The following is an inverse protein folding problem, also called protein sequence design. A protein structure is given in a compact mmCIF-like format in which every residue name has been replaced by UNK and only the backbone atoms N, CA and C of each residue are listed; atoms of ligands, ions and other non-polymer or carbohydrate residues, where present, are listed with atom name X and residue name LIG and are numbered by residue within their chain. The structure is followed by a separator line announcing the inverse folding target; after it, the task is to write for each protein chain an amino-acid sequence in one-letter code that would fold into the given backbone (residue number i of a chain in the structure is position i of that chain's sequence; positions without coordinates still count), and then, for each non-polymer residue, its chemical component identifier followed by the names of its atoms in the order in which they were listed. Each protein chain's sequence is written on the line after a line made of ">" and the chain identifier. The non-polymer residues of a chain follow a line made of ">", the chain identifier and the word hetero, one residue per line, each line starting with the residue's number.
data_IF_657362518027
#
_entry.id   IF_657362518027
#
_cell.length_a   1.000
_cell.length_b   1.000
_cell.length_c   1.000
_cell.angle_alpha   90.00
_cell.angle_beta   90.00
_cell.angle_gamma   90.00
#
_symmetry.space_group_name_H-M   'P 1'
#
loop_
_entity.id
_entity.type
_entity.pdbx_description
1 polymer ?
#
# COMPACT_ATOMS: atom_id res chain seq x y z
N UNK A 1 -29.38 7.08 -10.23
CA UNK A 1 -29.20 6.97 -9.10
C UNK A 1 -28.81 7.98 -9.02
N UNK A 2 -27.54 9.15 -9.25
CA UNK A 2 -26.75 10.40 -9.31
C UNK A 2 -28.04 11.35 -9.79
N UNK A 3 -28.93 10.94 -10.67
CA UNK A 3 -29.90 11.95 -10.43
C UNK A 3 -30.90 12.52 -9.15
N UNK A 4 -30.88 11.48 -8.38
CA UNK A 4 -32.27 11.22 -7.62
C UNK A 4 -31.36 12.02 -5.68
N UNK A 5 -29.97 12.57 -6.10
CA UNK A 5 -29.20 13.47 -5.50
C UNK A 5 -28.54 14.54 -5.56
N UNK A 6 -28.90 15.49 -4.62
CA UNK A 6 -28.44 16.60 -4.65
C UNK A 6 -26.47 17.06 -4.64
N UNK A 7 -25.99 16.18 -4.10
CA UNK A 7 -24.38 15.98 -3.54
C UNK A 7 -24.24 14.43 -3.38
N UNK A 8 -23.14 14.12 -3.73
CA UNK A 8 -22.77 13.04 -3.19
C UNK A 8 -21.22 13.01 -1.94
N UNK A 9 -21.35 12.66 -0.80
CA UNK A 9 -20.62 12.65 0.79
C UNK A 9 -20.15 11.39 0.42
N UNK A 10 -18.04 11.58 0.48
CA UNK A 10 -17.57 10.26 1.14
C UNK A 10 -16.93 10.85 2.15
N UNK A 11 -17.16 9.45 2.93
CA UNK A 11 -16.59 8.89 4.39
C UNK A 11 -15.96 7.85 4.28
N UNK A 12 -14.41 7.84 3.78
CA UNK A 12 -13.94 6.68 3.78
C UNK A 12 -12.67 6.68 4.74
N UNK A 13 -12.22 5.71 5.27
CA UNK A 13 -10.56 5.67 6.02
C UNK A 13 -10.05 4.91 4.90
N UNK A 14 -9.07 5.52 4.26
CA UNK A 14 -7.95 5.22 3.16
C UNK A 14 -7.12 4.45 4.23
N UNK A 15 -5.65 3.85 3.98
CA UNK A 15 -4.64 3.48 4.75
C UNK A 15 -3.46 3.61 4.34
N UNK A 16 -3.04 4.73 3.28
CA UNK A 16 -1.93 5.29 2.85
C UNK A 16 -1.63 4.93 2.08
N UNK A 17 -1.43 3.81 1.41
CA UNK A 17 -1.02 2.74 0.36
C UNK A 17 -1.93 3.01 -0.93
N UNK A 18 -1.09 3.25 -2.16
CA UNK A 18 -1.35 2.99 -3.48
C UNK A 18 -2.17 2.12 -3.80
N UNK A 19 -1.98 1.19 -3.48
CA UNK A 19 -3.13 -0.44 -3.93
C UNK A 19 -3.85 -0.88 -3.11
N UNK A 20 -4.51 -0.02 -1.87
CA UNK A 20 -5.71 -0.02 -1.41
C UNK A 20 -6.66 0.82 -2.20
N UNK A 21 -7.40 0.71 -2.35
CA UNK A 21 -8.66 0.97 -3.20
C UNK A 21 -9.67 1.38 -3.05
N UNK A 22 -9.91 2.07 -2.12
CA UNK A 22 -10.76 3.30 -1.57
C UNK A 22 -10.89 4.81 -2.67
N UNK A 23 -9.37 4.95 -2.52
CA UNK A 23 -9.14 6.12 -3.10
C UNK A 23 -9.73 5.29 -4.77
N UNK A 24 -9.16 4.53 -5.37
CA UNK A 24 -9.70 4.40 -6.44
C UNK A 24 -11.35 4.73 -7.09
N UNK A 25 -11.82 4.08 -5.39
CA UNK A 25 -13.47 4.30 -5.47
C UNK A 25 -13.87 5.57 -5.66
N UNK A 26 -13.44 6.35 -4.72
CA UNK A 26 -13.72 8.05 -5.10
C UNK A 26 -13.50 8.38 -5.83
N UNK A 27 -12.28 8.45 -6.62
CA UNK A 27 -11.91 9.00 -7.71
C UNK A 27 -13.18 8.74 -9.06
N UNK A 28 -13.48 7.34 -9.23
CA UNK A 28 -14.53 7.05 -10.31
C UNK A 28 -16.05 7.55 -9.86
N UNK A 29 -16.09 7.52 -8.69
CA UNK A 29 -17.16 8.88 -7.90
C UNK A 29 -17.02 10.01 -8.22
N UNK A 30 -16.09 10.82 -8.25
CA UNK A 30 -15.56 12.10 -8.87
C UNK A 30 -16.03 11.99 -9.76
N UNK A 31 -15.65 11.44 -11.02
CA UNK A 31 -15.00 11.33 -12.29
C UNK A 31 -17.05 11.64 -12.94
N UNK A 32 -17.87 10.33 -12.37
CA UNK A 32 -18.87 10.06 -12.61
C UNK A 32 -20.06 11.42 -12.17
N UNK A 33 -19.54 11.91 -11.07
CA UNK A 33 -20.19 13.53 -10.31
C UNK A 33 -19.97 14.57 -11.29
N UNK A 34 -18.79 14.47 -11.92
CA UNK A 34 -18.09 15.64 -13.12
C UNK A 34 -19.11 15.58 -14.11
N UNK A 35 -19.31 14.27 -14.98
CA UNK A 35 -20.10 13.81 -15.91
C UNK A 35 -21.74 14.22 -15.59
N UNK A 36 -22.30 14.35 -14.37
CA UNK A 36 -23.54 14.18 -14.30
C UNK A 36 -23.52 15.66 -13.40
N UNK A 37 -22.84 16.24 -13.43
CA UNK A 37 -22.60 18.06 -12.41
C UNK A 37 -22.96 18.00 -11.31
N UNK A 38 -23.27 16.47 -10.66
CA UNK A 38 -23.21 16.71 -8.69
C UNK A 38 -22.04 17.02 -7.87
N UNK A 39 -21.75 18.36 -7.41
CA UNK A 39 -21.21 18.21 -6.38
C UNK A 39 -20.54 17.19 -5.57
N UNK A 40 -19.15 17.01 -4.90
CA UNK A 40 -18.83 16.10 -4.21
C UNK A 40 -18.49 16.92 -2.82
N UNK A 41 -18.55 16.04 -1.63
CA UNK A 41 -18.18 16.53 -0.46
C UNK A 41 -16.97 15.35 -0.10
N UNK A 42 -16.08 15.41 0.72
CA UNK A 42 -15.19 14.54 1.05
C UNK A 42 -15.06 15.33 2.53
N UNK A 43 -15.03 13.91 2.98
CA UNK A 43 -14.83 14.53 4.57
C UNK A 43 -13.55 13.35 4.82
N UNK A 44 -12.38 14.57 5.14
CA UNK A 44 -11.37 14.38 5.18
C UNK A 44 -11.07 13.61 6.68
N UNK A 45 -10.09 11.88 6.48
CA UNK A 45 -9.38 11.60 7.62
C UNK A 45 -8.28 10.96 7.44
N UNK A 46 -7.24 10.61 8.81
CA UNK A 46 -6.08 10.99 8.90
C UNK A 46 -5.67 9.28 8.10
N UNK A 47 -4.46 9.82 7.39
CA UNK A 47 -3.49 8.70 7.18
C UNK A 47 -2.97 7.92 7.75
N UNK A 48 -3.39 6.52 8.14
CA UNK A 48 -2.69 6.22 9.51
C UNK A 48 -1.43 5.80 9.60
N UNK A 49 -0.51 5.90 8.50
CA UNK A 49 0.86 6.19 7.88
C UNK A 49 1.39 7.47 8.53
N UNK A 50 0.37 8.18 8.23
CA UNK A 50 1.27 9.66 8.28
C UNK A 50 1.34 10.50 6.85
N UNK A 51 2.29 11.20 7.07
CA UNK A 51 2.50 11.94 5.66
C UNK A 51 3.91 11.34 4.87
N UNK A 52 4.76 10.35 5.25
CA UNK A 52 5.87 9.94 4.78
C UNK A 52 5.72 9.51 2.92
N UNK A 53 6.09 9.69 2.35
CA UNK A 53 6.15 9.18 0.98
C UNK A 53 7.37 8.31 0.62
N UNK A 54 7.14 7.17 0.40
CA UNK A 54 8.00 5.98 0.21
C UNK A 54 7.79 4.98 -1.31
N UNK A 55 8.70 4.88 -2.37
CA UNK A 55 8.64 3.72 -2.98
C UNK A 55 8.21 4.17 -4.56
N UNK A 56 8.38 3.46 -5.50
CA UNK A 56 8.13 4.10 -6.87
C UNK A 56 6.41 4.27 -7.29
N UNK A 57 6.79 5.41 -8.02
CA UNK A 57 5.66 6.21 -8.13
C UNK A 57 5.26 5.12 -9.48
N UNK A 58 3.77 5.08 -9.57
CA UNK A 58 3.53 3.58 -10.76
C UNK A 58 3.68 4.72 -12.50
N UNK A 59 4.41 3.76 -13.09
CA UNK A 59 4.94 3.71 -14.44
C UNK A 59 3.54 3.73 -15.11
N UNK A 60 3.71 4.31 -16.21
CA UNK A 60 2.85 4.58 -17.51
C UNK A 60 2.69 2.77 -18.08
N UNK A 61 1.61 2.47 -18.43
CA UNK A 61 1.43 1.09 -18.23
C UNK A 61 1.21 -0.30 -17.24
N UNK A 62 1.00 0.23 -15.68
CA UNK A 62 0.78 -0.36 -15.07
C UNK A 62 -0.72 0.42 -13.98
N UNK A 63 -1.29 1.33 -14.82
CA UNK A 63 -2.66 1.39 -14.19
C UNK A 63 -3.73 0.63 -13.98
N UNK A 64 -4.42 0.81 -13.26
CA UNK A 64 -5.35 -0.55 -12.82
C UNK A 64 -6.52 0.13 -11.26
N UNK A 65 -7.30 -0.62 -11.42
CA UNK A 65 -8.11 -0.02 -10.15
C UNK A 65 -7.04 -0.25 -8.90
N UNK A 66 -6.35 -0.67 -8.69
CA UNK A 66 -5.32 -0.59 -7.66
C UNK A 66 -4.33 0.23 -7.77
N UNK A 67 -4.67 1.01 -8.64
CA UNK A 67 -3.57 2.67 -8.76
C UNK A 67 -3.98 3.57 -9.87
N UNK A 68 -4.68 4.09 -10.45
CA UNK A 68 -5.07 4.51 -11.23
C UNK A 68 -4.28 6.19 -11.67
N UNK A 69 -3.14 6.44 -10.79
CA UNK A 69 -2.53 7.80 -11.04
C UNK A 69 -0.86 7.02 -10.37
N UNK A 70 -0.51 8.43 -11.58
CA UNK A 70 1.04 8.34 -11.08
C UNK A 70 1.53 8.65 -9.52
N UNK A 71 1.20 7.97 -8.31
CA UNK A 71 1.58 8.26 -6.96
C UNK A 71 2.78 7.35 -6.20
N UNK A 72 3.58 7.13 -5.65
CA UNK A 72 4.29 6.54 -4.92
C UNK A 72 3.21 5.29 -4.05
N UNK A 73 3.93 4.09 -3.74
CA UNK A 73 3.77 2.97 -3.13
C UNK A 73 2.92 3.52 -2.08
N UNK A 74 3.59 4.37 -1.07
CA UNK A 74 3.03 5.08 0.10
C UNK A 74 3.17 6.23 -0.05
N UNK A 75 1.91 7.31 -0.42
CA UNK A 75 1.68 8.79 -1.14
C UNK A 75 1.70 9.56 -0.01
N UNK A 76 1.61 9.73 1.00
CA UNK A 76 1.79 10.02 2.41
C UNK A 76 0.06 11.05 2.16
N UNK A 77 -0.41 11.49 1.55
CA UNK A 77 -1.51 12.33 1.02
C UNK A 77 -2.67 11.74 2.46
N UNK A 78 -4.08 12.52 3.03
CA UNK A 78 -5.27 11.99 3.56
C UNK A 78 -5.80 11.84 1.96
N UNK A 79 -6.99 10.93 2.64
CA UNK A 79 -8.25 11.36 1.25
C UNK A 79 -8.56 12.54 0.80
N UNK A 80 -8.31 13.37 1.86
CA UNK A 80 -9.06 14.84 1.22
C UNK A 80 -7.81 15.41 0.39
N UNK A 81 -7.10 15.58 0.86
CA UNK A 81 -5.45 15.77 -0.28
C UNK A 81 -5.31 14.86 -1.56
N UNK A 82 -5.45 13.48 -1.23
CA UNK A 82 -5.67 13.17 -2.19
C UNK A 82 -6.66 13.57 -3.58
N UNK A 83 -8.36 13.74 -3.06
CA UNK A 83 -9.27 14.38 -4.05
C UNK A 83 -9.11 15.29 -4.59
N UNK A 84 -8.26 16.62 -3.90
CA UNK A 84 -7.69 17.46 -4.13
C UNK A 84 -6.49 17.56 -5.43
N UNK A 85 -5.87 16.96 -4.95
CA UNK A 85 -4.56 16.84 -6.02
C UNK A 85 -5.35 16.03 -7.51
N UNK A 86 -5.80 14.96 -7.53
CA UNK A 86 -6.56 14.08 -8.89
C UNK A 86 -7.38 15.04 -9.02
N UNK A 87 -8.69 15.86 -8.56
CA UNK A 87 -9.24 16.67 -9.18
C UNK A 87 -8.66 17.86 -9.83
N UNK A 88 -7.75 18.53 -9.61
CA UNK A 88 -6.85 19.38 -10.15
C UNK A 88 -5.61 18.73 -11.47
N UNK A 89 -4.81 18.49 -10.68
CA UNK A 89 -4.13 17.78 -11.38
C UNK A 89 -4.34 16.73 -12.50
N UNK A 90 -5.27 15.67 -12.37
CA UNK A 90 -5.75 15.22 -13.63
C UNK A 90 -7.17 15.02 -14.44
N UNK A 91 -7.53 16.39 -13.78
CA UNK A 91 -8.44 17.36 -14.89
C UNK A 91 -9.84 16.44 -14.48
N UNK A 92 -10.06 15.78 -13.41
CA UNK A 92 -11.60 15.17 -13.26
C UNK A 92 -12.67 16.64 -13.15
N UNK A 93 -11.89 18.12 -12.54
CA UNK A 93 -12.85 18.50 -12.46
C UNK A 93 -14.11 18.83 -12.03
N UNK A 94 -14.67 18.16 -10.83
CA UNK A 94 -15.94 18.01 -10.38
C UNK A 94 -16.00 19.08 -8.99
N UNK A 95 -17.03 19.16 -8.74
CA UNK A 95 -17.30 20.48 -8.36
C UNK A 95 -17.22 19.72 -6.55
N UNK A 96 -15.51 19.86 -6.20
CA UNK A 96 -15.04 19.45 -4.64
C UNK A 96 -15.41 20.35 -3.73
N UNK A 97 -15.69 19.58 -2.58
CA UNK A 97 -15.60 20.49 -1.31
C UNK A 97 -15.13 19.42 0.12
N UNK A 98 -13.41 19.92 0.36
CA UNK A 98 -12.79 19.15 1.50
C UNK A 98 -13.25 19.54 2.63
N UNK A 99 -13.99 18.63 3.37
CA UNK A 99 -13.80 19.54 4.68
C UNK A 99 -12.66 18.71 5.68
N UNK A 100 -12.06 19.78 6.31
CA UNK A 100 -10.49 19.21 6.84
C UNK A 100 -10.40 18.87 8.09
N UNK A 101 -9.64 17.76 8.68
CA UNK A 101 -9.83 17.16 9.94
C UNK A 101 -9.51 18.89 11.00
N UNK A 102 -9.60 18.96 12.32
CA UNK A 102 -8.46 19.56 13.44
C UNK A 102 -7.19 19.01 13.95
N UNK A 103 -6.53 19.81 14.24
CA UNK A 103 -5.40 19.63 15.03
C UNK A 103 -4.95 17.81 14.23
N UNK A 104 -5.09 17.53 13.41
CA UNK A 104 -4.08 16.59 12.50
C UNK A 104 -2.67 16.97 11.91
N UNK A 105 -1.85 16.49 12.08
CA UNK A 105 -0.60 16.75 11.52
C UNK A 105 -0.20 15.75 10.70
N UNK A 106 1.10 15.86 10.00
CA UNK A 106 1.73 15.10 8.86
C UNK A 106 2.30 13.89 9.78
N UNK A 107 2.82 14.26 10.53
CA UNK A 107 3.73 13.70 11.63
C UNK A 107 3.04 13.00 12.51
N UNK A 108 1.25 12.93 12.48
CA UNK A 108 0.81 12.03 13.28
C UNK A 108 0.52 10.72 12.92
N UNK A 109 1.03 9.58 13.67
CA UNK A 109 0.26 8.32 13.29
C UNK A 109 -0.86 7.81 13.95
N UNK A 110 -1.49 6.72 13.40
CA UNK A 110 -2.99 6.57 13.92
C UNK A 110 -2.99 6.82 15.71
N UNK A 111 -1.89 6.13 16.25
CA UNK A 111 -2.35 6.13 17.95
C UNK A 111 -2.03 7.88 18.17
N UNK A 112 -1.47 8.38 17.57
CA UNK A 112 -1.26 10.10 17.94
C UNK A 112 -2.46 10.92 17.79
N UNK A 113 -3.66 10.27 17.00
CA UNK A 113 -4.69 10.83 16.88
C UNK A 113 -5.82 10.51 18.20
N UNK A 114 -5.88 9.28 18.92
CA UNK A 114 -6.41 9.60 20.32
C UNK A 114 -7.80 8.43 19.63
N UNK A 115 -7.94 8.09 18.22
CA UNK A 115 -9.18 7.97 18.09
C UNK A 115 -9.04 5.86 17.82
N UNK A 116 -10.25 5.38 18.00
CA UNK A 116 -10.51 4.08 18.03
C UNK A 116 -10.08 3.95 16.35
N UNK A 117 -9.67 2.34 16.16
CA UNK A 117 -9.51 2.25 14.61
C UNK A 117 -10.93 1.14 14.53
N UNK A 118 -11.25 1.63 13.23
CA UNK A 118 -12.78 0.83 12.75
C UNK A 118 -11.85 -0.20 11.71
N UNK A 119 -12.13 -0.94 12.03
CA UNK A 119 -11.78 -1.92 10.30
C UNK A 119 -12.45 -1.56 9.50
N UNK A 120 -11.34 -1.13 8.74
CA UNK A 120 -11.64 -0.57 7.17
C UNK A 120 -12.18 -1.49 6.05
N UNK A 121 -11.27 -2.88 6.46
CA UNK A 121 -11.39 -4.47 5.73
C UNK A 121 -11.48 -5.35 6.56
N UNK A 122 -11.64 -6.38 6.17
CA UNK A 122 -11.36 -7.94 7.39
C UNK A 122 -10.12 -8.39 7.09
N UNK A 123 -9.26 -7.85 6.45
CA UNK A 123 -7.82 -7.69 6.38
C UNK A 123 -6.49 -6.51 7.21
N UNK A 124 -7.57 -5.49 7.26
CA UNK A 124 -6.79 -4.72 8.29
C UNK A 124 -7.49 -4.48 9.29
N UNK A 125 -7.64 -5.34 10.40
CA UNK A 125 -8.24 -5.17 11.16
C UNK A 125 -7.49 -4.03 12.43
N UNK A 126 -6.51 -3.63 12.46
CA UNK A 126 -6.15 -2.51 13.27
C UNK A 126 -4.84 -1.73 12.44
N UNK A 127 -4.35 -0.93 13.13
CA UNK A 127 -3.61 0.43 12.36
C UNK A 127 -2.45 -0.30 12.12
N UNK A 128 -1.77 -0.60 13.04
CA UNK A 128 -0.37 -1.51 12.99
C UNK A 128 -0.92 -2.64 11.35
N UNK A 129 -1.71 -3.54 11.28
CA UNK A 129 -1.73 -3.84 9.97
C UNK A 129 -1.98 -3.08 8.67
N UNK A 130 -2.27 -2.06 8.69
CA UNK A 130 -1.91 -0.98 7.45
C UNK A 130 -0.71 -0.86 7.17
N UNK A 131 0.44 -0.30 8.37
CA UNK A 131 1.70 -0.57 7.97
C UNK A 131 2.45 -1.78 7.36
N UNK A 132 1.99 -2.82 8.33
CA UNK A 132 2.60 -4.26 7.41
C UNK A 132 1.81 -4.53 5.79
N UNK A 133 0.83 -4.02 5.73
CA UNK A 133 0.21 -4.23 4.08
C UNK A 133 0.83 -3.21 3.50
N UNK A 134 1.47 -1.82 3.73
CA UNK A 134 2.39 -1.02 3.07
C UNK A 134 3.68 -1.78 2.61
N UNK A 135 4.46 -2.87 3.89
CA UNK A 135 5.40 -3.62 3.56
C UNK A 135 5.34 -4.96 2.90
N UNK A 136 4.03 -5.95 2.95
CA UNK A 136 4.26 -7.47 2.81
C UNK A 136 3.32 -7.04 1.56
N UNK A 137 2.11 -6.55 1.25
CA UNK A 137 1.30 -6.39 -0.14
C UNK A 137 1.48 -6.58 -0.84
N UNK A 138 3.05 -6.35 -1.67
CA UNK A 138 3.24 -6.66 -2.82
C UNK A 138 3.35 -8.03 -2.66
N UNK A 139 4.03 -8.44 -1.65
CA UNK A 139 4.72 -9.95 -2.05
C UNK A 139 3.41 -10.89 -1.94
N UNK A 140 2.31 -10.62 -1.58
CA UNK A 140 0.65 -11.10 -1.21
C UNK A 140 0.86 -11.52 -3.26
N UNK A 141 1.12 -10.39 -3.99
CA UNK A 141 1.02 -10.43 -5.58
C UNK A 141 1.94 -11.90 -6.30
N UNK A 142 3.30 -12.10 -5.73
CA UNK A 142 4.04 -13.16 -5.85
C UNK A 142 2.72 -14.67 -5.51
N UNK A 143 4.21 -15.72 -5.57
CA UNK A 143 3.89 -16.63 -5.51
C UNK A 143 4.44 -17.07 -3.68
N UNK A 144 4.44 -15.95 -2.83
CA UNK A 144 4.41 -15.79 -1.13
C UNK A 144 3.10 -15.71 -0.74
N UNK A 145 2.65 -16.46 0.48
CA UNK A 145 1.64 -15.90 1.30
C UNK A 145 1.63 -15.00 1.94
N UNK A 146 1.26 -13.84 2.35
CA UNK A 146 1.12 -12.76 3.37
C UNK A 146 0.63 -13.15 4.75
N UNK A 147 0.06 -14.10 4.96
CA UNK A 147 -0.53 -14.59 6.23
C UNK A 147 -2.45 -14.53 6.07
N UNK A 148 -2.51 -13.84 4.65
CA UNK A 148 -4.45 -13.97 4.43
C UNK A 148 -4.59 -15.24 4.41
N UNK A 149 -5.85 -15.62 5.13
CA UNK A 149 -6.42 -16.38 5.59
C UNK A 149 -6.04 -17.13 7.53
N UNK A 150 -5.22 -15.87 8.17
CA UNK A 150 -4.92 -16.69 9.53
C UNK A 150 -5.80 -15.13 10.31
N UNK A 151 -5.14 -15.51 11.21
CA UNK A 151 -5.83 -14.06 12.45
C UNK A 151 -4.68 -13.01 12.02
N UNK A 152 -3.75 -13.05 11.85
CA UNK A 152 -2.77 -12.03 11.56
C UNK A 152 -2.17 -11.51 9.97
N UNK A 153 -3.06 -11.14 9.00
CA UNK A 153 -2.73 -10.93 8.00
C UNK A 153 -1.92 -9.88 7.67
N UNK A 154 -0.64 -9.64 6.68
CA UNK A 154 0.10 -9.29 6.69
C UNK A 154 1.85 -8.90 7.11
N UNK A 155 1.05 -9.85 8.31
CA UNK A 155 2.69 -10.07 9.48
C UNK A 155 2.89 -11.23 9.61
N UNK A 156 3.06 -11.83 8.37
CA UNK A 156 3.53 -13.37 7.76
C UNK A 156 4.22 -12.87 6.55
N UNK A 157 5.25 -13.47 6.25
CA UNK A 157 5.90 -13.76 4.52
C UNK A 157 6.28 -15.06 4.70
N UNK A 158 5.63 -16.21 3.64
CA UNK A 158 6.12 -17.63 3.36
C UNK A 158 5.73 -18.07 1.87
N UNK A 159 6.00 -19.30 2.18
CA UNK A 159 5.32 -20.39 1.46
C UNK A 159 5.56 -22.05 1.61
N UNK A 160 4.75 -22.90 1.49
CA UNK A 160 5.02 -24.31 1.21
C UNK A 160 6.22 -24.80 1.65
N UNK A 161 6.99 -23.83 0.72
CA UNK A 161 8.20 -25.11 0.01
C UNK A 161 9.53 -24.11 0.75
N UNK A 162 9.65 -23.27 1.74
CA UNK A 162 10.21 -22.56 2.18
C UNK A 162 10.67 -23.35 3.98
N UNK A 163 11.96 -23.12 4.13
CA UNK A 163 11.92 -23.17 5.72
C UNK A 163 12.42 -21.76 6.72
N UNK A 164 11.91 -21.96 7.29
CA UNK A 164 11.55 -20.63 8.19
C UNK A 164 12.86 -20.22 9.07
N UNK A 165 13.86 -21.18 9.22
CA UNK A 165 15.14 -20.88 9.67
C UNK A 165 16.20 -20.37 8.67
N UNK A 166 15.63 -21.14 7.52
CA UNK A 166 16.44 -20.26 6.47
C UNK A 166 16.07 -18.94 5.64
N UNK A 167 14.74 -18.70 6.10
CA UNK A 167 14.05 -17.15 5.44
C UNK A 167 15.13 -15.94 6.63
N UNK A 168 14.45 -16.69 8.05
CA UNK A 168 15.18 -16.02 9.19
C UNK A 168 16.42 -15.44 9.12
N UNK A 169 17.17 -16.73 9.07
CA UNK A 169 18.97 -16.34 8.88
C UNK A 169 19.28 -15.40 8.00
N UNK A 170 18.58 -15.38 6.51
CA UNK A 170 19.08 -14.50 5.61
C UNK A 170 18.41 -13.10 6.20
N UNK A 171 17.20 -12.73 6.39
CA UNK A 171 16.58 -11.62 6.44
C UNK A 171 17.09 -11.00 7.88
N UNK A 172 17.79 -11.71 8.65
CA UNK A 172 18.25 -10.99 9.95
C UNK A 172 19.76 -10.42 9.41
N UNK A 173 20.34 -11.19 8.46
CA UNK A 173 21.56 -10.51 7.90
C UNK A 173 21.33 -9.23 7.07
N UNK A 174 20.19 -8.67 6.78
CA UNK A 174 20.34 -7.58 6.02
C UNK A 174 20.79 -6.52 7.32
N UNK A 175 20.72 -7.30 8.58
CA UNK A 175 20.22 -6.09 10.22
C UNK A 175 19.81 -4.31 10.00
N UNK A 176 18.30 -4.84 9.53
CA UNK A 176 17.63 -3.82 9.39
C UNK A 176 16.95 -2.67 10.72
N UNK A 177 17.57 -1.78 10.61
CA UNK A 177 16.96 -1.19 11.85
C UNK A 177 15.32 -1.24 12.30
N UNK A 178 14.79 -0.86 13.70
CA UNK A 178 13.38 -1.19 13.97
C UNK A 178 12.45 -2.82 13.36
N UNK A 179 13.28 -3.64 12.55
CA UNK A 179 12.34 -4.33 11.87
C UNK A 179 12.59 -5.57 12.58
N UNK A 180 12.18 -6.54 13.21
CA UNK A 180 12.52 -7.46 13.68
C UNK A 180 11.72 -9.07 13.00
N UNK A 181 12.43 -9.70 13.09
CA UNK A 181 11.95 -11.10 12.10
C UNK A 181 11.99 -12.39 12.91
N UNK A 182 10.76 -13.35 13.35
CA UNK A 182 10.99 -14.36 13.75
C UNK A 182 10.25 -15.81 13.34
N UNK A 183 10.75 -16.91 13.06
CA UNK A 183 10.26 -18.03 12.40
C UNK A 183 9.39 -18.05 12.39
N UNK A 184 8.15 -18.75 11.59
CA UNK A 184 7.24 -18.46 12.08
C UNK A 184 6.43 -19.83 10.86
N UNK A 185 5.09 -20.51 11.16
CA UNK A 185 4.76 -21.84 10.47
C UNK A 185 3.12 -21.26 10.92
N UNK A 186 2.55 -21.48 9.81
CA UNK A 186 0.82 -21.15 9.53
C UNK A 186 -0.03 -21.70 8.73
N UNK A 187 -0.86 -22.26 8.96
CA UNK A 187 -2.20 -22.18 7.75
C UNK A 187 -3.06 -21.65 7.87
N UNK A 188 -3.02 -21.43 6.67
CA UNK A 188 -4.42 -20.36 6.06
C UNK A 188 -5.36 -20.96 5.75
N UNK A 189 -6.57 -20.62 6.33
CA UNK A 189 -8.16 -20.89 6.54
C UNK A 189 -8.88 -20.50 5.33
N UNK A 190 -8.78 -19.49 4.05
CA UNK A 190 -8.46 -19.50 2.85
C UNK A 190 -7.33 -18.82 2.36
N UNK A 191 -8.04 -18.87 0.73
CA UNK A 191 -7.02 -17.83 -0.07
C UNK A 191 -6.01 -18.47 -0.39
N UNK A 192 -4.39 -18.09 -0.70
CA UNK A 192 -3.34 -18.89 -0.91
C UNK A 192 -2.89 -19.80 -0.27
N UNK A 193 -2.75 -20.88 -0.45
CA UNK A 193 -2.08 -22.21 0.53
C UNK A 193 -3.45 -22.86 1.43
N UNK A 194 -4.40 -22.48 0.98
CA UNK A 194 -5.61 -22.74 2.03
C UNK A 194 -5.65 -24.15 2.40
N UNK A 195 -5.63 -24.15 3.28
CA UNK A 195 -5.32 -25.74 4.59
C UNK A 195 -3.78 -26.48 4.26
N UNK A 196 -3.14 -25.86 3.76
CA UNK A 196 -0.83 -26.19 3.49
C UNK A 196 -0.35 -25.50 4.87
N UNK A 197 0.71 -26.53 5.22
CA UNK A 197 1.40 -25.48 6.10
C UNK A 197 2.12 -24.82 5.30
N UNK A 198 2.39 -23.59 5.70
CA UNK A 198 3.26 -22.29 5.18
C UNK A 198 4.23 -22.24 6.18
N UNK A 199 5.46 -21.91 5.63
CA UNK A 199 6.45 -21.63 6.71
C UNK A 199 7.64 -20.55 6.12
N UNK A 200 7.66 -19.52 7.16
CA UNK A 200 8.72 -18.50 6.66
C UNK A 200 8.99 -17.45 7.98
N UNK A 201 8.58 -16.28 7.80
CA UNK A 201 8.93 -15.39 8.88
C UNK A 201 7.54 -14.60 9.50
N UNK A 202 7.51 -14.44 10.43
CA UNK A 202 6.68 -12.95 10.62
C UNK A 202 7.48 -11.52 11.20
N UNK A 203 6.74 -10.87 10.55
CA UNK A 203 7.29 -9.26 10.78
C UNK A 203 7.02 -8.68 11.64
N UNK A 204 7.82 -7.51 12.75
CA UNK A 204 7.21 -6.71 13.23
C UNK A 204 8.35 -5.52 13.13
N UNK A 205 7.82 -4.19 13.15
CA UNK A 205 8.22 -2.93 13.26
C UNK A 205 7.91 -2.51 14.52
N UNK A 206 8.81 -1.92 15.36
CA UNK A 206 9.13 -1.81 16.73
C UNK A 206 9.20 -0.19 16.60
N UNK A 207 9.25 0.36 15.87
CA UNK A 207 8.90 2.17 15.00
C UNK A 207 8.93 2.26 13.98
N UNK A 208 7.57 2.11 14.11
CA UNK A 208 7.27 1.95 12.42
C UNK A 208 7.52 3.01 11.43
N UNK A 209 7.63 4.41 12.06
CA UNK A 209 7.62 5.50 11.34
C UNK A 209 9.17 5.92 11.18
N UNK A 210 9.96 4.82 11.67
CA UNK A 210 11.17 4.77 11.09
C UNK A 210 12.00 3.91 10.04
N UNK A 211 10.69 2.98 9.46
CA UNK A 211 11.20 2.12 8.25
C UNK A 211 10.32 2.67 7.35
N UNK A 212 11.53 2.30 6.04
CA UNK A 212 10.38 2.91 4.82
C UNK A 212 9.77 1.31 4.80
N UNK A 213 8.71 1.30 4.20
CA UNK A 213 8.05 0.20 3.99
C UNK A 213 8.18 -0.22 2.82
N UNK A 214 8.50 0.68 1.90
CA UNK A 214 8.29 0.11 0.31
C UNK A 214 9.94 -0.73 0.17
N UNK A 215 10.68 0.04 0.85
CA UNK A 215 12.06 -1.16 0.63
C UNK A 215 12.22 -1.79 1.20
N UNK A 216 11.63 -2.33 2.64
CA UNK A 216 11.51 -3.34 3.37
C UNK A 216 10.71 -4.32 2.29
N UNK A 217 9.69 -4.39 1.80
CA UNK A 217 9.07 -4.82 1.23
C UNK A 217 9.57 -5.70 -0.21
N UNK A 218 10.36 -4.90 -0.82
CA UNK A 218 11.11 -5.35 -2.08
C UNK A 218 12.27 -6.24 -1.22
N UNK A 219 12.95 -5.60 0.08
CA UNK A 219 14.12 -6.43 0.22
C UNK A 219 13.49 -7.73 0.34
N UNK A 220 12.52 -8.07 1.57
CA UNK A 220 11.65 -9.38 1.72
C UNK A 220 11.72 -10.24 0.59
N UNK A 221 10.85 -9.82 -0.70
CA UNK A 221 10.35 -10.19 -1.77
C UNK A 221 12.00 -10.88 -2.46
N UNK A 222 13.11 -10.02 -3.20
CA UNK A 222 14.48 -9.84 -2.87
C UNK A 222 15.03 -10.84 -2.75
N UNK A 223 15.22 -11.57 -1.29
CA UNK A 223 15.76 -12.50 -0.20
C UNK A 223 15.20 -13.56 -0.41
N UNK A 224 13.79 -13.69 -0.41
CA UNK A 224 13.49 -14.71 -0.61
C UNK A 224 13.63 -15.16 -2.48
N UNK A 225 13.66 -14.66 -3.30
CA UNK A 225 13.72 -14.97 -4.49
C UNK A 225 15.01 -15.26 -4.83
N UNK A 226 16.01 -14.76 -4.03
CA UNK A 226 17.82 -15.32 -3.76
C UNK A 226 17.90 -16.97 -3.24
N UNK A 227 17.16 -17.55 -2.44
CA UNK A 227 16.69 -17.78 -1.47
C UNK A 227 15.96 -19.36 -2.41
N UNK A 228 15.22 -18.95 -2.91
CA UNK A 228 14.35 -19.94 -4.05
C UNK A 228 14.19 -19.15 -5.33
N UNK A 229 15.22 -19.21 -6.10
CA UNK A 229 15.00 -18.20 -7.43
C UNK A 229 13.78 -18.95 -8.13
N UNK A 230 13.74 -20.55 -8.49
CA UNK A 230 12.76 -21.07 -9.15
C UNK A 230 11.50 -21.50 -8.58
N UNK A 231 11.29 -20.54 -7.41
CA UNK A 231 9.91 -21.28 -6.27
C UNK A 231 9.28 -19.81 -6.06
N UNK A 232 9.95 -18.41 -6.10
CA UNK A 232 9.06 -17.48 -6.09
C UNK A 232 9.06 -16.72 -7.47
N UNK A 233 7.72 -17.23 -7.52
CA UNK A 233 7.26 -16.96 -8.90
C UNK A 233 6.38 -15.18 -8.84
N UNK A 234 6.06 -14.53 -10.58
CA UNK A 234 5.44 -13.75 -10.51
C UNK A 234 4.36 -14.35 -11.46
N UNK A 235 3.03 -14.51 -10.65
CA UNK A 235 1.66 -15.34 -11.76
C UNK A 235 1.71 -13.56 -12.53
N UNK A 236 0.81 -14.42 -13.48
CA UNK A 236 0.23 -13.30 -14.60
C UNK A 236 -1.02 -12.68 -14.02
N UNK A 237 -1.56 -11.35 -14.60
CA UNK A 237 -3.15 -11.40 -14.09
C UNK A 237 -4.18 -12.24 -15.43
N UNK A 238 -4.51 -13.20 -14.57
CA UNK A 238 -5.33 -13.94 -15.92
C UNK A 238 -6.80 -13.34 -17.02
N UNK A 239 -6.61 -12.22 -16.40
CA UNK A 239 -8.03 -11.30 -17.63
C UNK A 239 -7.12 -10.32 -18.27
N UNK A 240 -6.30 -9.54 -17.94
CA UNK A 240 -5.50 -8.43 -18.81
C UNK A 240 -4.04 -8.55 -19.00
N UNK A 241 -3.09 -8.39 -19.61
CA UNK A 241 -2.06 -8.37 -19.69
C UNK A 241 -1.34 -7.67 -18.25
N UNK A 242 -0.04 -8.58 -18.15
CA UNK A 242 0.49 -7.76 -17.09
C UNK A 242 0.50 -8.74 -15.94
N UNK A 243 1.56 -8.79 -14.92
CA UNK A 243 2.04 -9.36 -13.85
C UNK A 243 1.09 -9.01 -12.34
N UNK A 244 1.13 -9.54 -11.64
CA UNK A 244 -0.09 -9.17 -10.44
C UNK A 244 0.99 -8.47 -9.82
N UNK A 245 2.26 -8.68 -9.17
CA UNK A 245 3.09 -7.83 -8.59
C UNK A 245 3.83 -6.55 -9.33
N UNK A 246 4.20 -6.43 -10.21
CA UNK A 246 3.99 -5.55 -11.35
C UNK A 246 3.28 -4.21 -11.20
N UNK A 247 2.00 -4.86 -11.13
CA UNK A 247 0.63 -3.43 -11.07
C UNK A 247 0.79 -3.15 -9.98
N UNK A 248 1.22 -3.97 -8.53
CA UNK A 248 0.98 -3.35 -7.17
C UNK A 248 2.39 -2.29 -6.86
N UNK A 249 3.08 -3.04 -7.42
CA UNK A 249 4.22 -2.17 -7.22
C UNK A 249 4.69 -0.92 -7.76
N UNK A 250 3.44 -0.88 -9.16
CA UNK A 250 3.17 0.10 -10.11
C UNK A 250 4.69 0.04 -11.04
N UNK A 251 5.93 -0.73 -11.38
CA UNK A 251 6.70 -1.19 -11.89
C UNK A 251 7.48 -2.33 -12.22
N UNK A 252 7.93 -2.95 -12.91
CA UNK A 252 8.52 -3.91 -12.96
C UNK A 252 9.58 -5.06 -12.27
N UNK A 253 11.09 -3.92 -11.95
CA UNK A 253 12.15 -3.62 -11.00
C UNK A 253 12.47 -5.25 -9.99
N UNK A 254 11.48 -5.39 -9.21
CA UNK A 254 11.04 -6.57 -8.92
C UNK A 254 10.85 -8.19 -9.17
N UNK A 255 10.25 -8.04 -10.67
CA UNK A 255 10.09 -9.33 -11.31
C UNK A 255 11.39 -9.49 -12.23
N UNK A 256 11.81 -8.20 -12.61
CA UNK A 256 13.47 -8.27 -13.15
C UNK A 256 14.39 -8.32 -12.16
N UNK A 257 14.13 -8.17 -11.23
CA UNK A 257 15.35 -8.74 -9.89
C UNK A 257 16.40 -7.89 -10.23
N UNK A 258 16.21 -6.81 -10.28
CA UNK A 258 16.71 -5.17 -10.41
C UNK A 258 17.55 -5.01 -8.51
N UNK A 259 18.95 -4.55 -9.03
CA UNK A 259 19.54 -4.77 -7.49
C UNK A 259 18.75 -4.05 -6.64
N UNK A 260 18.40 -3.62 -5.49
CA UNK A 260 17.83 -3.01 -4.23
C UNK A 260 18.38 -1.88 -4.91
N UNK A 261 19.36 -1.51 -4.57
CA UNK A 261 20.41 -0.06 -4.43
C UNK A 261 19.79 0.77 -5.98
N UNK A 262 19.89 0.09 -7.05
CA UNK A 262 19.39 0.74 -7.91
C UNK A 262 18.04 1.53 -8.10
N UNK A 263 16.89 -0.08 -7.46
CA UNK A 263 16.06 0.36 -7.52
C UNK A 263 15.64 1.93 -6.27
N UNK A 264 16.42 1.59 -5.08
CA UNK A 264 16.14 2.26 -3.99
C UNK A 264 16.37 4.28 -4.24
N UNK A 265 17.80 4.29 -4.82
CA UNK A 265 18.34 5.63 -4.98
C UNK A 265 17.58 6.32 -6.83
N UNK A 266 16.74 5.08 -7.13
CA UNK A 266 15.33 6.07 -8.52
C UNK A 266 14.05 6.32 -8.01
N UNK A 267 13.59 5.36 -6.62
CA UNK A 267 12.85 5.70 -6.44
C UNK A 267 12.66 7.22 -4.72
N UNK A 268 13.98 7.21 -4.54
CA UNK A 268 13.78 8.47 -3.56
C UNK A 268 14.25 9.89 -4.28
N UNK A 269 14.56 9.83 -5.61
CA UNK A 269 14.25 10.61 -6.84
C UNK A 269 12.97 11.08 -6.75
N UNK A 270 12.23 9.78 -7.80
CA UNK A 270 11.22 10.11 -7.55
C UNK A 270 9.98 10.48 -6.67
N UNK A 271 10.07 10.20 -5.36
CA UNK A 271 9.50 10.92 -4.18
C UNK A 271 9.91 12.03 -4.08
N UNK A 272 10.99 12.88 -4.44
CA UNK A 272 11.40 14.12 -4.09
C UNK A 272 10.83 14.74 -4.61
N UNK A 273 10.67 14.24 -6.49
CA UNK A 273 9.64 14.91 -7.50
C UNK A 273 8.06 15.00 -7.14
N UNK A 274 7.36 13.71 -6.97
CA UNK A 274 6.42 13.85 -6.20
C UNK A 274 5.78 14.85 -5.30
N UNK A 275 6.95 14.74 -4.01
CA UNK A 275 6.61 15.46 -2.96
C UNK A 275 6.54 17.47 -3.21
N UNK A 276 7.44 17.84 -4.14
CA UNK A 276 7.36 18.84 -4.49
C UNK A 276 5.90 19.46 -5.63
N UNK A 277 5.38 18.38 -6.41
CA UNK A 277 4.15 18.29 -6.84
C UNK A 277 2.82 18.21 -5.98
N UNK A 278 2.98 17.42 -5.07
CA UNK A 278 1.24 17.78 -4.31
C UNK A 278 1.60 18.67 -2.87
N UNK A 279 3.01 19.78 -3.03
CA UNK A 279 2.90 20.59 -1.90
C UNK A 279 1.90 21.89 -1.86
N UNK A 280 1.34 21.81 -2.93
CA UNK A 280 -0.27 22.49 -3.31
C UNK A 280 -1.34 22.51 -2.72
N UNK A 281 -1.44 21.27 -2.54
CA UNK A 281 -2.68 20.04 -2.26
C UNK A 281 -2.28 20.18 -0.78
N UNK A 282 -1.16 20.35 0.03
CA UNK A 282 -1.71 19.60 1.18
C UNK A 282 -2.24 20.45 2.09
N UNK A 283 -3.28 19.89 2.78
CA UNK A 283 -4.00 20.58 3.55
C UNK A 283 -3.21 21.03 5.60
N UNK A 284 -2.35 20.09 5.95
CA UNK A 284 -1.73 20.09 6.74
C UNK A 284 -0.48 20.42 6.97
N UNK A 285 0.21 20.65 7.70
CA UNK A 285 1.41 20.51 7.93
C UNK A 285 2.02 20.03 9.47
#
# INVERSE_FOLDING_TARGET
>A
MLQEIDVLCVDLQDVGVRHYTYVSSMAYAMEACAEAGKPVIVFDRPNPLGGKVEGPVLKPGYESFIGLYAMPLRHGLTIGEYAEYINEHYGINCQLTVIPMKNWKRSMLWQDTGLHWVGTSPLIPNADTAFLYAVTGVAGDTSLSVGVGTAKPFYYVGAPFADEEQVFAALSKLNLPHVLFRPAAFIPRYGKYQDELVKGVEVYLTEPDKVNTAELGYLIVYTLRQLYPDKVLFPERGYVPGYKADIALGEDSLRLNEAPKQAFERWQQEDAQFIKEVQKYLLYK
#
